data_IF_735309914648
#
_entry.id   IF_735309914648
#
_cell.length_a   1.000
_cell.length_b   1.000
_cell.length_c   1.000
_cell.angle_alpha   90.00
_cell.angle_beta   90.00
_cell.angle_gamma   90.00
#
_symmetry.space_group_name_H-M   'P 1'
#
loop_
_entity.id
_entity.type
_entity.pdbx_description
1 polymer ?
#
# COMPACT_ATOMS: atom_id res chain seq x y z
N UNK A 1 -22.95 -13.05 -36.17
CA UNK A 1 -21.96 -11.95 -35.24
C UNK A 1 -21.41 -13.07 -34.48
N UNK A 2 -20.13 -12.99 -34.72
CA UNK A 2 -18.86 -13.77 -33.35
C UNK A 2 -19.26 -13.21 -32.16
N UNK A 3 -18.99 -13.61 -31.27
CA UNK A 3 -19.04 -12.50 -30.06
C UNK A 3 -17.59 -11.93 -30.11
N UNK A 4 -17.13 -11.31 -29.88
CA UNK A 4 -15.18 -10.02 -29.75
C UNK A 4 -15.86 -10.84 -28.09
N UNK A 5 -16.44 -11.28 -27.24
CA UNK A 5 -16.68 -11.53 -26.00
C UNK A 5 -15.88 -12.80 -25.38
N UNK A 6 -14.79 -12.85 -24.82
CA UNK A 6 -14.28 -14.15 -23.77
C UNK A 6 -15.39 -14.71 -22.95
N UNK A 7 -16.64 -15.24 -23.51
CA UNK A 7 -17.44 -15.88 -22.55
C UNK A 7 -16.46 -17.10 -22.18
N UNK A 8 -16.71 -17.68 -20.97
CA UNK A 8 -16.26 -18.47 -20.76
C UNK A 8 -16.23 -19.57 -21.92
N UNK A 9 -15.18 -20.58 -22.00
CA UNK A 9 -15.38 -21.06 -23.28
C UNK A 9 -16.16 -22.35 -22.98
N UNK A 10 -17.34 -22.21 -24.06
CA UNK A 10 -18.05 -23.23 -24.59
C UNK A 10 -17.69 -24.03 -25.69
N UNK A 11 -18.02 -25.24 -25.84
CA UNK A 11 -17.73 -25.99 -27.21
C UNK A 11 -18.81 -25.73 -28.50
N UNK A 12 -19.59 -24.40 -27.86
CA UNK A 12 -20.29 -23.26 -29.06
C UNK A 12 -19.59 -22.30 -29.58
N UNK A 13 -19.30 -21.92 -28.32
CA UNK A 13 -18.18 -19.84 -28.69
C UNK A 13 -16.82 -20.43 -29.55
N UNK A 14 -16.81 -19.28 -30.87
CA UNK A 14 -15.17 -19.02 -31.13
C UNK A 14 -14.34 -18.92 -30.38
N UNK A 15 -12.81 -19.00 -30.01
CA UNK A 15 -12.43 -18.53 -29.39
C UNK A 15 -11.73 -17.25 -29.92
N UNK A 16 -11.29 -16.22 -29.50
CA UNK A 16 -10.85 -15.25 -30.53
C UNK A 16 -9.82 -15.37 -31.31
N UNK A 17 -8.76 -16.38 -31.20
CA UNK A 17 -7.48 -16.55 -31.91
C UNK A 17 -8.33 -17.26 -33.28
N UNK A 18 -9.10 -18.13 -33.13
CA UNK A 18 -9.54 -18.26 -34.51
C UNK A 18 -10.42 -17.43 -35.21
N UNK A 19 -11.19 -16.67 -34.54
CA UNK A 19 -11.90 -14.96 -35.04
C UNK A 19 -10.59 -14.09 -35.73
N UNK A 20 -9.83 -13.99 -34.81
CA UNK A 20 -8.29 -12.95 -35.40
C UNK A 20 -7.90 -13.60 -36.85
N UNK A 21 -7.87 -15.17 -36.71
CA UNK A 21 -6.75 -15.55 -37.45
C UNK A 21 -7.54 -15.41 -39.00
N UNK A 22 -9.06 -15.90 -38.72
CA UNK A 22 -9.94 -15.72 -39.97
C UNK A 22 -9.92 -14.03 -40.20
N UNK A 23 -10.04 -12.87 -39.33
CA UNK A 23 -10.12 -12.07 -39.88
C UNK A 23 -8.64 -11.67 -40.92
N UNK A 24 -7.73 -12.19 -40.39
CA UNK A 24 -6.51 -11.87 -40.82
C UNK A 24 -6.46 -12.85 -42.33
N UNK A 25 -7.26 -13.88 -42.15
CA UNK A 25 -7.46 -14.52 -43.65
C UNK A 25 -8.12 -13.78 -44.82
N UNK A 26 -9.34 -13.52 -44.48
CA UNK A 26 -10.24 -13.10 -45.10
C UNK A 26 -9.37 -11.31 -46.02
N UNK A 27 -8.49 -10.56 -45.38
CA UNK A 27 -7.61 -9.83 -45.23
C UNK A 27 -8.03 -8.59 -44.88
N UNK A 28 -8.54 -8.19 -44.04
CA UNK A 28 -9.30 -7.67 -42.86
C UNK A 28 -8.35 -7.26 -42.20
N UNK A 29 -7.32 -7.91 -41.92
CA UNK A 29 -6.54 -6.96 -40.83
C UNK A 29 -5.63 -5.78 -40.85
N UNK A 30 -5.61 -5.51 -42.16
CA UNK A 30 -5.32 -4.02 -43.12
C UNK A 30 -5.92 -3.08 -43.10
N UNK A 31 -7.81 -3.44 -42.36
CA UNK A 31 -9.03 -2.62 -42.20
C UNK A 31 -8.61 -1.89 -40.80
N UNK A 32 -8.08 -2.86 -39.83
CA UNK A 32 -7.96 -2.02 -38.07
C UNK A 32 -6.71 -1.84 -37.91
N UNK A 33 -6.80 -0.53 -36.64
CA UNK A 33 -5.61 -0.20 -36.35
C UNK A 33 -5.10 -0.89 -35.10
N UNK A 34 -5.94 -1.39 -34.25
CA UNK A 34 -5.74 -2.19 -32.94
C UNK A 34 -6.64 -3.53 -32.80
N UNK A 35 -5.63 -4.26 -32.49
CA UNK A 35 -6.70 -5.75 -31.62
C UNK A 35 -6.70 -5.60 -30.75
N UNK A 36 -8.31 -5.63 -30.27
CA UNK A 36 -9.12 -5.48 -29.10
C UNK A 36 -9.45 -6.68 -28.66
N UNK A 37 -9.18 -7.29 -27.75
CA UNK A 37 -9.34 -8.51 -26.94
C UNK A 37 -9.99 -8.31 -25.53
N UNK A 38 -10.78 -8.85 -25.05
CA UNK A 38 -11.41 -8.97 -23.56
C UNK A 38 -10.81 -10.61 -22.78
N UNK A 39 -9.60 -10.70 -22.20
CA UNK A 39 -8.95 -11.79 -21.74
C UNK A 39 -9.34 -12.27 -20.31
N UNK A 40 -11.20 -12.30 -20.34
CA UNK A 40 -11.93 -12.73 -19.02
C UNK A 40 -11.26 -14.33 -18.89
N UNK A 41 -10.91 -14.44 -17.30
CA UNK A 41 -10.72 -16.13 -16.67
C UNK A 41 -11.78 -16.08 -15.58
N UNK A 42 -11.78 -17.41 -14.80
CA UNK A 42 -12.34 -17.55 -13.90
C UNK A 42 -12.07 -17.75 -12.75
N UNK A 43 -10.24 -18.09 -13.04
CA UNK A 43 -8.79 -17.84 -12.01
C UNK A 43 -8.21 -16.65 -11.96
N UNK A 44 -6.96 -16.99 -10.92
CA UNK A 44 -6.06 -16.06 -10.87
C UNK A 44 -5.63 -15.23 -12.11
N UNK A 45 -4.58 -14.17 -12.26
CA UNK A 45 -4.36 -13.92 -13.50
C UNK A 45 -3.95 -15.15 -14.36
N UNK A 46 -2.42 -15.76 -13.13
CA UNK A 46 -1.61 -16.64 -13.97
C UNK A 46 -2.07 -17.93 -13.35
N UNK A 47 -3.21 -18.46 -13.37
CA UNK A 47 -4.09 -19.25 -13.46
C UNK A 47 -4.32 -19.97 -14.58
N UNK A 48 -4.54 -21.26 -15.07
CA UNK A 48 -4.80 -21.96 -16.30
C UNK A 48 -6.20 -21.79 -16.53
N UNK A 49 -6.24 -21.27 -17.80
CA UNK A 49 -7.90 -21.41 -18.35
C UNK A 49 -8.00 -22.62 -19.60
N UNK A 50 -8.52 -23.40 -19.54
CA UNK A 50 -9.17 -24.50 -21.00
C UNK A 50 -9.49 -23.35 -21.90
N UNK A 51 -8.55 -23.07 -22.69
CA UNK A 51 -9.14 -22.91 -24.35
C UNK A 51 -9.10 -24.07 -25.24
N UNK A 52 -10.26 -24.76 -24.92
CA UNK A 52 -11.10 -25.70 -25.86
C UNK A 52 -9.93 -26.82 -26.11
N UNK A 53 -9.12 -26.71 -26.91
CA UNK A 53 -8.31 -28.05 -26.85
C UNK A 53 -6.66 -27.43 -26.01
N UNK A 54 -6.61 -26.77 -25.57
CA UNK A 54 -5.34 -26.52 -24.33
C UNK A 54 -5.49 -25.78 -23.62
N UNK A 55 -4.82 -25.63 -22.34
CA UNK A 55 -4.86 -24.88 -21.13
C UNK A 55 -3.60 -24.04 -21.28
N UNK A 56 -4.27 -22.87 -20.98
CA UNK A 56 -3.23 -21.60 -21.04
C UNK A 56 -3.21 -20.57 -20.20
N UNK A 57 -2.22 -20.31 -19.76
CA UNK A 57 -2.23 -18.78 -18.80
C UNK A 57 -1.98 -18.09 -19.53
N UNK A 58 -1.55 -16.71 -18.40
CA UNK A 58 -2.06 -15.50 -19.80
C UNK A 58 -0.90 -15.24 -20.34
N UNK A 59 0.15 -15.55 -20.02
CA UNK A 59 1.64 -15.59 -20.72
C UNK A 59 1.64 -16.53 -21.54
N UNK A 60 0.89 -17.41 -21.87
CA UNK A 60 1.29 -18.66 -22.96
C UNK A 60 0.25 -17.85 -23.96
N UNK A 61 -1.26 -17.38 -23.63
CA UNK A 61 -1.97 -16.75 -24.37
C UNK A 61 -1.46 -15.04 -25.21
N UNK A 62 -0.91 -14.40 -24.55
CA UNK A 62 -0.36 -13.65 -25.15
C UNK A 62 0.84 -14.12 -25.95
N UNK A 63 1.88 -14.98 -25.53
CA UNK A 63 2.96 -15.71 -26.81
C UNK A 63 1.90 -15.99 -27.96
N UNK A 64 0.32 -16.94 -27.78
CA UNK A 64 -0.01 -17.15 -28.90
C UNK A 64 -0.36 -16.18 -30.02
N UNK A 65 -0.49 -14.79 -29.05
CA UNK A 65 -0.82 -13.70 -29.82
C UNK A 65 0.35 -13.15 -30.97
N UNK A 66 0.97 -13.73 -30.60
CA UNK A 66 2.53 -13.29 -31.00
C UNK A 66 2.53 -14.30 -32.46
N UNK A 67 2.10 -15.19 -32.53
CA UNK A 67 1.95 -15.69 -33.43
C UNK A 67 0.79 -15.26 -34.69
N UNK A 68 -0.27 -14.77 -34.34
CA UNK A 68 -0.74 -13.66 -35.32
C UNK A 68 -0.62 -12.54 -35.58
N UNK A 69 0.21 -11.75 -34.82
CA UNK A 69 0.94 -10.59 -34.92
C UNK A 69 1.82 -10.74 -36.17
N UNK A 70 2.68 -11.67 -35.71
CA UNK A 70 3.75 -12.40 -36.84
C UNK A 70 3.11 -12.42 -38.34
N UNK A 71 2.27 -13.41 -38.67
CA UNK A 71 1.76 -13.79 -39.82
C UNK A 71 0.48 -12.79 -40.05
N UNK A 72 -0.12 -11.94 -39.67
CA UNK A 72 -0.83 -11.05 -40.33
C UNK A 72 -0.55 -9.32 -40.45
N UNK A 73 0.05 -9.28 -38.91
CA UNK A 73 1.43 -7.87 -39.39
C UNK A 73 1.32 -7.35 -37.47
N UNK A 74 2.16 -6.53 -37.13
CA UNK A 74 2.09 -6.47 -35.80
C UNK A 74 1.10 -4.93 -35.63
N UNK A 75 0.35 -5.05 -34.43
CA UNK A 75 -0.44 -4.31 -33.84
C UNK A 75 -0.62 -4.03 -32.83
N UNK A 76 -0.83 -2.62 -31.98
CA UNK A 76 -0.87 -2.04 -30.49
C UNK A 76 -2.39 -3.02 -30.26
N UNK A 77 -2.61 -4.09 -28.90
CA UNK A 77 -3.17 -5.05 -28.53
C UNK A 77 -3.45 -4.16 -27.36
N UNK A 78 -5.37 -4.14 -27.24
CA UNK A 78 -5.86 -3.26 -26.07
C UNK A 78 -6.69 -4.37 -25.51
N UNK A 79 -6.08 -4.73 -23.90
CA UNK A 79 -7.37 -5.20 -23.37
C UNK A 79 -8.45 -4.22 -23.13
N UNK A 80 -9.64 -4.49 -23.87
CA UNK A 80 -10.41 -3.44 -23.48
C UNK A 80 -11.95 -3.34 -22.45
N UNK A 81 -11.82 -4.75 -22.22
CA UNK A 81 -12.24 -5.19 -20.42
C UNK A 81 -11.73 -6.25 -20.38
N UNK A 82 -11.06 -6.23 -18.85
CA UNK A 82 -11.01 -7.08 -17.70
C UNK A 82 -11.38 -6.88 -16.11
N UNK A 83 -12.34 -7.93 -15.58
CA UNK A 83 -12.30 -7.83 -14.09
C UNK A 83 -12.40 -8.66 -13.53
N UNK A 84 -12.37 -8.84 -12.54
CA UNK A 84 -13.14 -9.70 -11.64
C UNK A 84 -14.44 -9.74 -10.39
N UNK A 85 -15.30 -9.80 -10.93
CA UNK A 85 -16.56 -9.51 -9.75
C UNK A 85 -16.79 -10.18 -8.38
N UNK A 86 -16.97 -9.37 -7.19
CA UNK A 86 -17.15 -9.51 -5.83
C UNK A 86 -18.10 -10.18 -5.76
N UNK A 87 -19.20 -10.70 -6.15
CA UNK A 87 -20.10 -11.35 -6.06
C UNK A 87 -20.48 -12.40 -5.25
N UNK A 88 -21.47 -13.05 -4.43
CA UNK A 88 -21.77 -14.13 -3.86
C UNK A 88 -22.23 -15.03 -5.16
N UNK A 89 -21.17 -16.01 -5.21
CA UNK A 89 -21.38 -17.18 -5.96
C UNK A 89 -19.75 -17.84 -6.72
N UNK A 90 -20.61 -18.66 -8.07
CA UNK A 90 -19.42 -19.30 -8.92
C UNK A 90 -18.45 -17.98 -9.37
N UNK A 91 -17.34 -18.25 -9.47
CA UNK A 91 -16.00 -17.51 -9.80
C UNK A 91 -16.20 -15.90 -9.56
N UNK A 92 -16.97 -15.73 -8.20
CA UNK A 92 -17.18 -14.37 -7.55
C UNK A 92 -15.73 -14.10 -6.33
N UNK A 93 -15.04 -13.47 -6.46
CA UNK A 93 -13.93 -13.17 -5.42
C UNK A 93 -14.13 -12.17 -4.28
N UNK A 94 -13.59 -12.10 -2.76
CA UNK A 94 -13.09 -11.55 -2.09
C UNK A 94 -12.80 -9.77 -2.35
N UNK A 95 -13.16 -8.97 -2.08
CA UNK A 95 -12.75 -7.69 -2.72
C UNK A 95 -11.21 -7.22 -2.82
N UNK A 96 -10.62 -7.93 -1.75
CA UNK A 96 -8.64 -8.10 -1.29
C UNK A 96 -8.21 -8.48 -2.83
N UNK A 97 -9.02 -10.08 -2.74
CA UNK A 97 -8.23 -10.79 -4.03
C UNK A 97 -8.70 -9.96 -5.35
N UNK A 98 -9.82 -9.36 -5.49
CA UNK A 98 -9.91 -8.63 -6.89
C UNK A 98 -9.15 -7.56 -7.01
N UNK A 99 -8.50 -7.01 -5.86
CA UNK A 99 -7.64 -6.13 -6.13
C UNK A 99 -6.39 -6.40 -5.86
N UNK A 100 -5.75 -7.85 -5.82
CA UNK A 100 -4.51 -8.58 -6.44
C UNK A 100 -4.90 -8.59 -7.31
N UNK A 101 -5.59 -9.11 -8.37
CA UNK A 101 -5.75 -9.66 -9.60
C UNK A 101 -5.69 -8.46 -10.21
N UNK A 102 -6.29 -7.24 -10.14
CA UNK A 102 -6.38 -6.12 -11.14
C UNK A 102 -4.70 -6.10 -11.08
N UNK A 103 -4.26 -5.81 -10.04
CA UNK A 103 -2.53 -5.20 -10.33
C UNK A 103 -1.72 -6.48 -10.85
N UNK A 104 -1.61 -8.01 -10.35
CA UNK A 104 -1.30 -8.98 -11.08
C UNK A 104 -1.50 -8.72 -12.47
N UNK A 105 -2.64 -8.84 -13.05
CA UNK A 105 -3.49 -8.22 -14.56
C UNK A 105 -2.64 -7.23 -15.22
N UNK A 106 -2.79 -6.40 -14.69
CA UNK A 106 -1.68 -5.50 -14.90
C UNK A 106 -0.22 -5.83 -15.31
N UNK A 107 0.31 -5.96 -14.80
CA UNK A 107 1.86 -5.84 -14.63
C UNK A 107 2.21 -7.01 -15.34
N UNK A 108 1.66 -8.65 -15.53
CA UNK A 108 1.78 -9.57 -16.60
C UNK A 108 1.15 -9.19 -17.92
N UNK A 109 0.08 -8.29 -18.14
CA UNK A 109 0.03 -7.62 -19.43
C UNK A 109 1.01 -6.57 -19.84
N UNK A 110 1.70 -6.01 -19.04
CA UNK A 110 2.87 -4.92 -19.72
C UNK A 110 4.02 -5.62 -19.70
N UNK A 111 4.06 -6.49 -19.44
CA UNK A 111 5.14 -7.64 -20.25
C UNK A 111 4.94 -7.40 -21.46
N UNK A 112 3.97 -7.70 -22.29
CA UNK A 112 3.83 -8.05 -23.41
C UNK A 112 3.98 -6.77 -23.86
N UNK A 113 5.11 -6.52 -25.29
CA UNK A 113 5.30 -5.11 -26.04
C UNK A 113 4.07 -4.66 -26.22
N UNK A 114 3.44 -5.60 -27.16
CA UNK A 114 2.05 -4.98 -27.70
C UNK A 114 1.37 -4.48 -27.28
N UNK A 115 0.82 -4.55 -26.34
CA UNK A 115 -0.13 -4.38 -24.80
C UNK A 115 -0.10 -2.92 -24.69
N UNK A 116 -0.72 -2.07 -25.30
CA UNK A 116 -0.53 -0.31 -25.05
C UNK A 116 -1.47 -0.27 -23.75
N UNK A 117 -2.87 -0.87 -24.00
CA UNK A 117 -4.16 -0.44 -23.02
C UNK A 117 -5.12 -1.45 -22.44
N UNK A 118 -5.06 -1.30 -21.32
CA UNK A 118 -6.01 -2.00 -20.29
C UNK A 118 -6.82 -1.26 -19.52
N UNK A 119 -8.11 -1.66 -20.28
CA UNK A 119 -9.43 -1.02 -19.42
C UNK A 119 -10.00 -2.29 -18.59
N UNK A 120 -9.95 -1.59 -17.29
CA UNK A 120 -10.71 -2.31 -16.32
C UNK A 120 -12.28 -2.21 -16.14
N UNK A 121 -13.07 -3.22 -16.22
CA UNK A 121 -14.61 -3.41 -16.52
C UNK A 121 -14.65 -3.53 -14.69
N UNK A 122 -15.14 -3.24 -14.12
CA UNK A 122 -15.51 -1.26 -14.39
C UNK A 122 -15.35 -0.45 -13.19
N UNK A 123 -15.85 1.06 -13.29
CA UNK A 123 -15.60 1.75 -12.79
C UNK A 123 -16.26 2.14 -11.16
N UNK A 124 -17.73 1.35 -11.53
CA UNK A 124 -18.49 1.43 -10.25
C UNK A 124 -19.83 0.53 -10.73
N UNK A 125 -19.65 -0.15 -9.16
CA UNK A 125 -20.30 -0.93 -9.16
C UNK A 125 -22.17 -0.57 -10.01
N UNK A 126 -22.72 -1.51 -11.07
CA UNK A 126 -23.71 -1.62 -11.53
C UNK A 126 -25.02 -1.27 -10.26
N UNK A 127 -26.08 -0.86 -11.34
CA UNK A 127 -27.73 -1.06 -10.58
C UNK A 127 -28.23 -1.49 -11.34
N UNK A 128 -29.30 -1.98 -11.68
CA UNK A 128 -30.54 -2.13 -12.53
C UNK A 128 -31.08 -1.11 -13.65
N UNK A 129 -30.80 -1.92 -15.02
CA UNK A 129 -30.67 -0.40 -16.15
C UNK A 129 -32.17 0.71 -15.93
N UNK A 130 -32.89 -0.19 -15.28
CA UNK A 130 -34.56 0.17 -15.59
C UNK A 130 -34.39 0.84 -13.45
N UNK A 131 -33.71 0.89 -12.88
CA UNK A 131 -33.59 1.59 -11.07
C UNK A 131 -33.32 2.73 -11.55
N UNK A 132 -34.43 4.09 -10.93
CA UNK A 132 -33.98 5.56 -10.76
C UNK A 132 -32.60 5.61 -10.48
N UNK A 133 -32.17 6.88 -10.93
CA UNK A 133 -30.33 7.51 -10.49
C UNK A 133 -30.71 7.25 -8.89
N UNK A 134 -31.52 7.69 -8.35
CA UNK A 134 -31.60 8.24 -6.68
C UNK A 134 -32.03 6.90 -5.88
N UNK A 135 -32.11 5.58 -6.63
CA UNK A 135 -33.17 4.22 -5.78
C UNK A 135 -31.94 3.41 -6.38
N UNK A 136 -30.75 3.23 -6.70
CA UNK A 136 -29.95 1.92 -6.89
C UNK A 136 -30.66 0.52 -6.62
N UNK A 137 -30.57 -0.30 -7.49
CA UNK A 137 -30.88 -1.87 -6.96
C UNK A 137 -29.59 -2.51 -7.14
N UNK A 138 -29.72 -3.11 -6.21
CA UNK A 138 -28.38 -3.96 -5.93
C UNK A 138 -28.32 -5.31 -5.84
N UNK A 139 -27.51 -6.09 -6.45
CA UNK A 139 -27.66 -7.77 -6.20
C UNK A 139 -26.47 -8.19 -5.85
N UNK A 140 -26.50 -8.88 -4.71
CA UNK A 140 -25.01 -9.52 -4.11
C UNK A 140 -24.74 -10.32 -5.30
N UNK A 141 -25.75 -11.39 -6.16
CA UNK A 141 -25.09 -12.69 -6.42
C UNK A 141 -24.90 -12.81 -7.93
N UNK A 142 -25.11 -11.19 -8.26
CA UNK A 142 -25.17 -11.12 -9.93
C UNK A 142 -24.12 -10.03 -10.21
N UNK A 143 -22.26 -10.89 -11.26
CA UNK A 143 -21.53 -10.40 -11.40
C UNK A 143 -21.67 -9.23 -11.54
N UNK A 144 -22.22 -8.93 -12.66
CA UNK A 144 -22.26 -7.17 -13.44
C UNK A 144 -22.41 -6.03 -11.94
N UNK A 145 -23.68 -6.27 -10.83
CA UNK A 145 -23.52 -5.02 -10.31
C UNK A 145 -22.02 -5.38 -8.92
N UNK A 146 -21.44 -5.89 -9.68
CA UNK A 146 -19.88 -6.18 -8.60
C UNK A 146 -18.43 -6.25 -8.63
N UNK A 147 -18.47 -5.13 -10.53
CA UNK A 147 -17.10 -5.36 -10.71
C UNK A 147 -16.34 -3.85 -10.66
N UNK A 148 -16.89 -3.28 -10.23
CA UNK A 148 -16.82 -1.59 -9.98
C UNK A 148 -15.60 -1.66 -9.07
N UNK A 149 -14.56 -0.48 -8.94
CA UNK A 149 -13.15 -0.19 -7.91
C UNK A 149 -13.97 0.99 -6.84
N UNK A 150 -15.15 0.80 -7.26
CA UNK A 150 -16.46 2.41 -6.69
C UNK A 150 -17.76 1.51 -6.53
N UNK A 151 -18.49 1.43 -4.72
CA UNK A 151 -19.23 0.61 -4.93
C UNK A 151 -20.53 1.78 -5.45
N UNK A 152 -21.68 1.37 -5.95
CA UNK A 152 -22.69 1.98 -5.98
C UNK A 152 -23.30 2.46 -4.66
N UNK A 153 -23.67 3.98 -4.74
CA UNK A 153 -24.44 4.63 -3.34
C UNK A 153 -25.18 6.28 -3.91
N UNK A 154 -26.16 6.05 -3.10
CA UNK A 154 -26.77 7.38 -3.36
C UNK A 154 -27.39 7.42 -2.03
N UNK A 155 -27.34 9.06 -1.44
CA UNK A 155 -26.77 10.06 -2.07
C UNK A 155 -25.14 9.82 -2.54
N UNK A 156 -24.17 10.23 -3.59
CA UNK A 156 -22.84 9.71 -3.62
C UNK A 156 -22.12 10.81 -2.41
N UNK A 157 -21.61 9.95 -1.31
CA UNK A 157 -20.92 10.87 -0.53
C UNK A 157 -19.53 10.40 -0.96
N UNK A 158 -18.53 11.30 -1.19
CA UNK A 158 -16.88 11.25 -1.39
C UNK A 158 -16.17 10.62 -0.52
N UNK A 159 -16.60 11.11 0.69
CA UNK A 159 -16.10 11.58 1.96
C UNK A 159 -16.55 9.97 2.81
N UNK A 160 -17.51 8.96 2.33
CA UNK A 160 -17.61 7.68 2.77
C UNK A 160 -16.79 6.81 2.56
N UNK A 161 -16.30 6.37 3.80
CA UNK A 161 -15.29 5.08 3.91
C UNK A 161 -15.57 3.82 3.04
N UNK A 162 -16.49 3.65 2.72
CA UNK A 162 -17.57 2.49 1.90
C UNK A 162 -17.38 2.92 0.83
N UNK A 163 -17.14 3.70 0.05
CA UNK A 163 -17.47 4.26 -1.31
C UNK A 163 -16.50 3.36 -2.27
N UNK A 164 -15.12 3.45 -1.58
CA UNK A 164 -14.36 2.98 -2.48
C UNK A 164 -13.80 0.98 -1.81
N UNK A 165 -13.86 0.61 -2.84
CA UNK A 165 -13.12 -1.12 -2.87
C UNK A 165 -11.86 -0.75 -2.37
N UNK A 166 -11.41 -2.01 -2.28
CA UNK A 166 -10.02 -2.65 -2.07
C UNK A 166 -9.17 -2.08 -3.61
N UNK A 167 -9.81 -2.55 -4.35
CA UNK A 167 -9.25 -2.77 -6.05
C UNK A 167 -9.29 -1.16 -6.31
N UNK A 168 -10.13 0.10 -5.85
CA UNK A 168 -9.57 1.47 -6.13
C UNK A 168 -8.52 2.16 -5.69
N UNK A 169 -8.04 1.36 -3.70
CA UNK A 169 -6.72 1.59 -3.65
C UNK A 169 -5.42 0.98 -4.29
N UNK A 170 -5.93 -0.27 -4.62
CA UNK A 170 -4.67 -0.87 -5.67
C UNK A 170 -4.42 -0.27 -6.86
N UNK A 171 -5.57 0.38 -7.34
CA UNK A 171 -5.10 0.80 -8.70
C UNK A 171 -4.30 2.15 -8.39
N UNK A 172 -4.56 3.06 -7.84
CA UNK A 172 -4.22 4.21 -6.92
C UNK A 172 -3.08 3.84 -6.79
N UNK A 173 -2.37 2.92 -6.12
CA UNK A 173 -1.08 2.78 -5.63
C UNK A 173 -0.02 2.31 -7.04
N UNK A 174 -0.82 0.90 -7.54
CA UNK A 174 0.07 0.96 -8.85
C UNK A 174 0.21 1.93 -9.89
N UNK A 175 -0.70 2.50 -10.01
CA UNK A 175 -0.45 3.84 -11.11
C UNK A 175 0.31 5.28 -10.25
N UNK A 176 0.69 5.23 -9.02
CA UNK A 176 1.43 6.01 -8.38
C UNK A 176 2.60 5.62 -8.38
N UNK A 177 2.84 4.48 -8.29
CA UNK A 177 4.62 3.30 -7.95
C UNK A 177 5.05 3.40 -9.49
N UNK A 178 4.28 3.55 -10.68
CA UNK A 178 4.91 3.44 -11.68
C UNK A 178 4.52 3.69 -12.77
N UNK A 179 3.97 5.29 -12.36
CA UNK A 179 3.88 6.26 -13.35
C UNK A 179 5.44 6.80 -13.64
N UNK A 180 5.49 6.69 -15.40
CA UNK A 180 6.65 7.44 -15.60
C UNK A 180 7.91 6.55 -15.91
N UNK A 181 7.66 5.61 -15.29
CA UNK A 181 8.33 4.08 -15.10
C UNK A 181 8.05 3.18 -15.92
N UNK A 182 9.15 2.40 -17.06
CA UNK A 182 9.20 1.45 -17.74
C UNK A 182 9.62 0.23 -17.19
N UNK A 183 9.06 -1.15 -17.67
CA UNK A 183 9.46 -2.29 -17.52
C UNK A 183 10.97 -2.40 -18.21
N UNK A 184 12.16 -2.60 -16.88
CA UNK A 184 13.54 -2.79 -16.90
C UNK A 184 14.08 -4.10 -16.66
N UNK A 185 13.04 -5.52 -16.38
CA UNK A 185 13.35 -6.76 -16.46
C UNK A 185 12.36 -7.39 -15.89
N UNK A 186 12.33 -8.91 -15.92
CA UNK A 186 11.95 -9.83 -15.00
C UNK A 186 12.83 -10.60 -14.16
N UNK A 187 13.02 -10.74 -13.23
CA UNK A 187 13.65 -10.93 -11.80
C UNK A 187 13.07 -12.77 -11.97
N UNK A 188 11.37 -12.93 -11.41
CA UNK A 188 11.08 -14.18 -11.27
C UNK A 188 9.73 -14.39 -11.73
N UNK A 189 9.35 -15.79 -12.31
CA UNK A 189 8.19 -16.14 -13.11
C UNK A 189 7.89 -17.77 -12.68
N UNK A 190 6.96 -18.07 -12.67
CA UNK A 190 6.40 -19.50 -11.82
C UNK A 190 7.29 -20.79 -13.25
N UNK A 191 7.90 -20.29 -13.68
CA UNK A 191 8.85 -20.89 -14.85
C UNK A 191 9.87 -21.29 -14.20
N UNK A 192 10.73 -19.97 -13.19
CA UNK A 192 11.87 -20.48 -12.53
C UNK A 192 12.34 -21.07 -11.45
N UNK A 193 12.90 -22.47 -11.84
CA UNK A 193 13.16 -23.45 -10.37
C UNK A 193 13.82 -22.92 -9.09
N UNK A 194 14.58 -21.70 -9.47
CA UNK A 194 14.95 -21.21 -7.59
C UNK A 194 13.49 -20.34 -7.07
N UNK A 195 12.66 -19.79 -7.90
CA UNK A 195 11.61 -18.48 -7.06
C UNK A 195 10.27 -19.24 -7.48
N UNK A 196 10.14 -20.77 -7.45
CA UNK A 196 8.64 -21.14 -7.20
C UNK A 196 7.57 -20.57 -6.76
N UNK A 197 6.62 -20.51 -7.80
CA UNK A 197 4.82 -19.30 -7.43
C UNK A 197 5.60 -17.60 -7.25
N UNK A 198 7.15 -17.38 -7.52
CA UNK A 198 7.28 -16.01 -7.08
C UNK A 198 7.35 -15.08 -8.15
N UNK A 199 6.57 -14.15 -8.63
CA UNK A 199 6.78 -13.02 -9.76
C UNK A 199 7.52 -11.82 -9.22
N UNK A 200 7.96 -11.39 -10.06
CA UNK A 200 9.01 -10.28 -9.49
C UNK A 200 9.38 -9.23 -10.78
N UNK A 201 9.04 -7.96 -11.00
CA UNK A 201 9.00 -7.21 -12.25
C UNK A 201 10.04 -6.02 -11.81
N UNK A 202 10.89 -5.32 -12.56
CA UNK A 202 12.02 -4.54 -12.45
C UNK A 202 11.02 -3.24 -13.07
N UNK A 203 10.85 -2.31 -12.48
CA UNK A 203 10.59 -0.98 -13.16
C UNK A 203 11.24 0.21 -13.31
N UNK A 204 11.74 0.89 -14.15
CA UNK A 204 12.63 1.81 -13.85
C UNK A 204 12.84 3.19 -14.56
N UNK A 205 13.21 4.02 -13.89
CA UNK A 205 13.50 5.10 -15.34
C UNK A 205 15.04 5.75 -15.16
N UNK A 206 15.50 7.11 -15.36
CA UNK A 206 16.94 7.51 -14.76
C UNK A 206 16.91 7.96 -13.51
N UNK A 207 15.56 8.07 -13.12
CA UNK A 207 15.64 8.75 -11.94
C UNK A 207 15.01 7.39 -10.11
N UNK A 208 14.29 7.03 -11.01
CA UNK A 208 13.54 6.18 -9.87
C UNK A 208 13.90 4.23 -10.28
N UNK A 209 14.09 3.67 -9.25
CA UNK A 209 13.74 2.12 -9.54
C UNK A 209 12.64 1.69 -8.29
N UNK A 210 11.79 0.71 -8.93
CA UNK A 210 10.51 0.12 -8.19
C UNK A 210 10.54 -1.43 -8.55
N UNK A 211 10.23 -2.62 -7.84
CA UNK A 211 10.19 -3.69 -8.51
C UNK A 211 8.37 -3.58 -7.74
N UNK A 212 8.18 -4.32 -8.39
CA UNK A 212 6.56 -5.38 -8.23
C UNK A 212 6.58 -6.95 -8.01
N UNK A 213 6.59 -7.41 -6.58
CA UNK A 213 6.23 -8.50 -6.41
C UNK A 213 5.23 -9.12 -5.43
N UNK A 214 5.16 -10.47 -5.56
CA UNK A 214 4.02 -10.99 -5.18
C UNK A 214 4.86 -13.08 -5.36
N UNK A 215 3.70 -13.41 -4.40
CA UNK A 215 4.04 -14.97 -4.67
C UNK A 215 2.49 -15.64 -4.44
N UNK A 216 2.44 -16.58 -5.44
CA UNK A 216 0.75 -17.07 -5.34
C UNK A 216 0.81 -18.11 -4.58
N UNK A 217 1.33 -19.03 -3.94
CA UNK A 217 1.83 -20.18 -2.87
C UNK A 217 2.72 -20.19 -2.05
N UNK A 218 3.17 -21.54 -1.28
CA UNK A 218 4.26 -21.87 -0.79
C UNK A 218 4.34 -21.35 1.20
N UNK A 219 5.35 -21.41 1.54
CA UNK A 219 5.98 -20.27 2.85
C UNK A 219 6.19 -19.36 2.16
N UNK A 220 6.19 -18.38 3.26
CA UNK A 220 6.68 -17.06 3.03
C UNK A 220 7.84 -16.54 2.77
N UNK A 221 8.95 -16.40 1.89
CA UNK A 221 10.21 -16.69 1.82
C UNK A 221 10.87 -15.52 2.01
N UNK A 222 12.21 -15.58 2.86
CA UNK A 222 12.64 -14.63 2.94
C UNK A 222 14.26 -14.98 1.63
N UNK A 223 14.11 -13.76 1.50
CA UNK A 223 14.57 -13.48 0.11
C UNK A 223 16.26 -12.24 0.11
N UNK A 224 17.20 -12.50 0.03
CA UNK A 224 18.21 -11.77 0.09
C UNK A 224 18.57 -10.85 -1.34
N UNK A 225 18.47 -9.74 -1.69
CA UNK A 225 18.54 -9.01 -2.57
C UNK A 225 19.34 -7.99 -2.47
N UNK A 226 20.61 -8.30 -3.71
CA UNK A 226 21.24 -7.44 -4.05
C UNK A 226 20.92 -6.45 -5.11
N UNK A 227 20.54 -5.17 -4.36
CA UNK A 227 20.28 -3.94 -5.08
C UNK A 227 21.09 -2.92 -4.92
N UNK A 228 21.96 -2.59 -4.71
CA UNK A 228 23.07 -1.74 -5.04
C UNK A 228 22.62 -0.54 -4.75
N UNK A 229 21.74 -0.83 -3.43
CA UNK A 229 21.31 0.54 -2.51
C UNK A 229 21.42 0.87 -1.10
N UNK A 230 20.99 2.20 -0.68
CA UNK A 230 21.27 2.33 0.47
C UNK A 230 20.23 2.09 1.89
N UNK A 231 19.02 2.05 0.83
CA UNK A 231 17.84 1.66 1.28
C UNK A 231 16.81 1.19 0.36
N UNK A 232 15.71 0.55 1.12
CA UNK A 232 14.34 0.53 0.26
C UNK A 232 12.90 0.56 0.77
N UNK A 233 12.14 1.06 0.47
CA UNK A 233 11.09 1.64 1.07
C UNK A 233 9.80 0.52 0.51
N UNK A 234 9.13 -0.32 1.37
CA UNK A 234 8.40 -1.37 1.16
C UNK A 234 6.74 -0.92 1.46
N UNK A 235 6.06 -1.04 0.73
CA UNK A 235 4.07 -0.72 0.33
C UNK A 235 3.66 -2.17 0.11
N UNK A 236 2.98 -2.10 0.80
CA UNK A 236 1.31 -3.28 0.47
C UNK A 236 0.83 -2.44 -0.56
N UNK A 237 0.21 -3.34 -1.79
CA UNK A 237 -0.99 -3.56 -2.68
C UNK A 237 -1.91 -1.89 -2.40
N UNK A 238 -2.35 -1.72 -1.13
CA UNK A 238 -2.87 -0.78 -1.15
C UNK A 238 -2.26 1.09 -1.10
N UNK A 239 -0.76 1.08 -0.89
CA UNK A 239 -0.33 2.19 -0.82
C UNK A 239 0.59 2.22 0.33
N UNK A 240 0.03 1.58 1.85
CA UNK A 240 0.54 1.36 2.69
C UNK A 240 2.16 1.11 3.14
N UNK A 241 2.94 2.04 4.13
CA UNK A 241 4.38 1.42 4.40
C UNK A 241 4.26 0.68 5.19
N UNK A 242 4.65 -0.38 4.69
CA UNK A 242 5.17 -1.63 5.71
C UNK A 242 6.50 -1.61 6.47
N UNK A 243 7.55 -1.30 5.92
CA UNK A 243 8.99 -1.60 6.19
C UNK A 243 9.90 0.24 4.92
N UNK A 244 10.81 0.58 6.01
CA UNK A 244 12.02 1.21 5.42
C UNK A 244 13.21 -0.38 5.82
N UNK A 245 13.83 -0.13 5.19
CA UNK A 245 14.89 -1.42 4.93
C UNK A 245 15.93 -0.82 4.40
N UNK A 246 17.43 -0.88 5.46
CA UNK A 246 18.45 -0.04 5.45
C UNK A 246 19.23 -1.30 4.94
N UNK A 247 20.09 -0.90 3.92
CA UNK A 247 20.85 -2.19 3.23
C UNK A 247 22.02 -1.91 4.22
N UNK A 248 22.78 -3.72 3.63
CA UNK A 248 24.26 -4.28 4.84
C UNK A 248 24.77 -4.58 3.12
N UNK A 249 25.76 -3.90 2.92
CA UNK A 249 26.99 -4.41 1.96
C UNK A 249 25.93 -4.19 0.45
N UNK A 250 25.09 -3.47 0.23
CA UNK A 250 23.77 -2.80 -0.84
C UNK A 250 23.07 -3.91 -0.67
N UNK A 251 22.89 -5.28 0.33
CA UNK A 251 22.04 -6.05 0.39
C UNK A 251 20.67 -5.62 1.32
N UNK A 252 19.63 -6.09 0.61
CA UNK A 252 18.43 -6.07 1.57
C UNK A 252 17.63 -7.72 1.96
N UNK A 253 17.15 -7.56 2.70
CA UNK A 253 16.39 -8.95 3.17
C UNK A 253 14.83 -8.26 2.56
N UNK A 254 13.99 -9.33 1.88
CA UNK A 254 12.19 -9.08 1.64
C UNK A 254 11.70 -10.10 2.30
N UNK A 255 10.70 -10.21 2.70
CA UNK A 255 9.43 -11.38 2.74
C UNK A 255 8.18 -11.45 2.26
N UNK A 256 7.77 -11.88 1.76
CA UNK A 256 6.54 -11.99 0.94
C UNK A 256 5.46 -12.84 1.79
N UNK A 257 5.10 -11.89 2.96
CA UNK A 257 3.77 -12.47 4.25
C UNK A 257 2.94 -13.00 3.65
N UNK A 258 2.06 -11.92 2.43
CA UNK A 258 0.49 -12.03 2.39
C UNK A 258 0.82 -12.96 0.74
N UNK A 259 0.26 -14.24 0.89
CA UNK A 259 0.12 -14.75 -0.75
C UNK A 259 -0.58 -13.93 -1.62
N UNK A 260 -0.38 -13.60 -2.76
CA UNK A 260 -1.32 -13.00 -3.57
C UNK A 260 -1.31 -11.68 -3.96
N UNK A 261 -0.58 -11.17 -2.19
CA UNK A 261 -0.42 -9.42 -2.16
C UNK A 261 0.19 -9.49 -3.02
N UNK A 262 0.32 -7.92 -3.79
CA UNK A 262 1.41 -7.43 -4.27
C UNK A 262 2.17 -6.64 -3.55
N UNK A 263 3.22 -6.54 -3.62
CA UNK A 263 4.67 -5.35 -2.83
C UNK A 263 5.53 -4.64 -3.88
N UNK A 264 5.04 -3.21 -3.44
CA UNK A 264 6.23 -2.48 -4.03
C UNK A 264 7.29 -2.21 -3.23
N UNK A 265 8.62 -2.20 -3.97
CA UNK A 265 9.94 -1.97 -3.40
C UNK A 265 10.59 -0.82 -4.10
N UNK A 266 10.50 0.66 -3.41
CA UNK A 266 11.32 1.66 -3.87
C UNK A 266 12.34 1.61 -3.44
N UNK A 267 13.42 1.58 -4.50
CA UNK A 267 14.89 1.64 -3.86
C UNK A 267 15.42 3.35 -3.45
N UNK A 268 16.24 3.57 -3.05
CA UNK A 268 16.75 4.97 -3.15
C UNK A 268 15.54 5.78 -3.23
N UNK A 269 14.67 6.28 -2.88
CA UNK A 269 13.61 7.40 -3.35
C UNK A 269 14.12 8.72 -3.17
N UNK A 270 14.34 9.03 -4.65
CA UNK A 270 14.87 10.87 -4.44
C UNK A 270 14.48 11.48 -3.38
N UNK A 271 15.11 12.08 -2.64
CA UNK A 271 14.99 13.45 -2.41
C UNK A 271 14.15 14.46 -3.29
N UNK A 272 13.06 15.29 -2.44
CA UNK A 272 12.74 16.28 -3.28
C UNK A 272 13.38 17.58 -3.48
N UNK A 273 13.50 17.71 -4.78
CA UNK A 273 14.63 18.80 -4.77
C UNK A 273 14.44 20.01 -4.53
N UNK A 274 12.58 20.57 -3.96
CA UNK A 274 12.55 21.79 -3.69
C UNK A 274 12.99 21.66 -2.08
N UNK A 275 13.27 20.51 -1.60
CA UNK A 275 13.45 20.22 0.27
C UNK A 275 14.77 20.97 0.50
N UNK A 276 14.40 20.91 1.96
CA UNK A 276 16.08 20.56 2.65
C UNK A 276 16.31 19.68 2.91
N UNK A 277 17.59 19.15 2.58
CA UNK A 277 17.84 18.31 2.51
C UNK A 277 18.32 18.05 3.81
N UNK A 278 18.26 16.68 4.52
CA UNK A 278 19.25 15.83 5.68
C UNK A 278 20.13 15.43 5.74
N UNK A 279 21.52 15.40 5.55
CA UNK A 279 22.62 14.62 5.17
C UNK A 279 22.85 13.31 6.11
N UNK A 280 22.40 13.59 7.19
CA UNK A 280 22.11 12.19 7.79
C UNK A 280 21.42 11.28 7.18
N UNK A 281 20.43 11.51 6.52
CA UNK A 281 19.03 10.63 6.73
C UNK A 281 18.79 10.81 4.78
N UNK A 282 19.57 11.58 4.20
CA UNK A 282 19.46 11.93 2.83
C UNK A 282 18.09 12.05 2.31
N UNK A 283 17.14 12.38 3.48
CA UNK A 283 15.65 13.17 3.67
C UNK A 283 15.62 14.34 3.37
N UNK A 284 14.44 14.86 2.34
CA UNK A 284 14.29 16.30 3.00
C UNK A 284 12.63 16.38 3.55
N UNK A 285 13.01 17.35 4.39
CA UNK A 285 11.76 18.25 4.73
C UNK A 285 11.52 19.29 3.91
N UNK A 286 9.93 19.64 3.34
CA UNK A 286 9.39 20.75 2.40
C UNK A 286 8.51 21.49 3.44
N UNK A 287 7.73 22.91 3.11
CA UNK A 287 6.44 22.71 3.18
C UNK A 287 6.24 23.47 4.40
N UNK A 288 4.63 22.60 4.38
CA UNK A 288 3.74 22.81 5.77
C UNK A 288 4.73 22.14 6.72
N UNK A 289 5.19 20.68 6.59
CA UNK A 289 5.70 20.03 7.69
C UNK A 289 7.25 20.72 7.64
N UNK A 290 7.78 21.32 6.80
CA UNK A 290 9.09 21.72 7.37
C UNK A 290 9.28 23.04 8.34
N UNK A 291 7.71 23.37 8.07
CA UNK A 291 7.02 24.78 9.20
C UNK A 291 6.73 24.25 10.30
N UNK A 292 5.97 23.18 10.76
CA UNK A 292 5.89 22.45 11.21
C UNK A 292 7.01 22.05 12.26
N UNK A 293 7.68 21.26 11.49
CA UNK A 293 9.00 20.54 11.91
C UNK A 293 9.69 21.78 13.23
N UNK A 294 10.17 22.72 12.51
CA UNK A 294 10.70 23.79 13.43
C UNK A 294 10.02 24.43 14.40
N UNK A 295 8.74 24.73 14.10
CA UNK A 295 7.72 25.72 15.38
C UNK A 295 7.30 25.30 16.41
N UNK A 296 7.51 23.12 16.47
CA UNK A 296 7.08 22.33 17.41
C UNK A 296 8.23 21.58 17.73
N UNK A 297 9.11 21.61 17.74
CA UNK A 297 10.22 21.19 18.46
C UNK A 297 12.04 20.78 18.16
N UNK A 298 11.06 20.61 16.77
CA UNK A 298 12.50 20.72 15.90
C UNK A 298 13.06 18.96 16.12
N UNK A 299 14.65 18.82 16.03
CA UNK A 299 15.17 17.27 15.87
C UNK A 299 14.78 16.70 17.21
N UNK A 300 14.55 17.32 18.69
CA UNK A 300 14.55 17.06 19.76
C UNK A 300 13.17 16.50 19.94
N UNK A 301 12.22 16.71 19.36
CA UNK A 301 10.64 15.94 19.37
C UNK A 301 10.71 15.10 18.37
N UNK A 302 10.94 15.78 17.02
CA UNK A 302 10.40 14.77 15.80
C UNK A 302 11.76 13.85 15.23
N UNK A 303 13.22 14.07 15.46
CA UNK A 303 14.03 13.24 15.07
C UNK A 303 14.09 14.17 13.30
N UNK A 304 14.87 13.30 13.17
CA UNK A 304 15.51 13.44 11.49
C UNK A 304 14.18 12.98 10.35
N UNK A 305 13.86 13.33 9.15
CA UNK A 305 12.89 12.97 7.93
C UNK A 305 13.07 11.54 8.12
N UNK A 306 12.72 10.39 7.70
CA UNK A 306 12.92 8.91 7.15
C UNK A 306 12.34 8.45 6.05
N UNK A 307 11.20 9.33 5.34
CA UNK A 307 10.97 9.51 3.94
C UNK A 307 10.45 10.52 3.61
N UNK A 308 10.60 10.30 2.30
CA UNK A 308 9.81 11.74 1.51
C UNK A 308 8.16 11.93 2.08
N UNK A 309 7.77 12.70 1.64
CA UNK A 309 6.17 13.42 1.53
C UNK A 309 5.57 12.05 0.48
N UNK A 310 4.65 11.01 1.61
CA UNK A 310 3.67 10.01 0.72
C UNK A 310 2.37 10.30 1.05
N UNK A 311 1.81 10.14 -0.54
CA UNK A 311 0.27 10.62 -0.33
C UNK A 311 -0.22 8.44 -0.26
N UNK A 312 -0.54 8.47 0.99
CA UNK A 312 -1.21 7.44 1.28
C UNK A 312 -2.80 7.20 1.83
N UNK A 313 -3.95 6.27 1.92
CA UNK A 313 -5.01 6.16 1.73
C UNK A 313 -5.19 6.56 3.82
N UNK A 314 -6.11 7.43 3.77
CA UNK A 314 -6.60 7.37 5.12
C UNK A 314 -7.43 5.98 5.66
N UNK A 315 -8.22 6.23 6.85
CA UNK A 315 -8.75 4.75 7.04
C UNK A 315 -10.54 4.68 6.40
N UNK A 316 -10.18 5.53 5.12
CA UNK A 316 -11.46 5.97 4.74
C UNK A 316 -11.42 5.93 3.61
N UNK A 317 -10.06 5.76 2.94
CA UNK A 317 -9.29 5.33 1.57
C UNK A 317 -8.99 7.13 0.79
N UNK A 318 -9.45 8.16 1.65
CA UNK A 318 -9.26 9.38 1.02
C UNK A 318 -7.38 9.20 1.18
N UNK A 319 -6.77 10.27 0.04
CA UNK A 319 -5.25 10.28 0.28
C UNK A 319 -5.28 11.71 1.29
N UNK A 320 -3.41 10.99 1.80
CA UNK A 320 -3.42 12.05 2.55
C UNK A 320 -2.08 12.09 2.28
N UNK A 321 -1.32 13.21 2.76
CA UNK A 321 0.35 13.49 2.57
C UNK A 321 0.56 13.07 3.53
N UNK A 322 1.60 12.14 4.03
CA UNK A 322 2.26 11.59 5.61
C UNK A 322 3.58 12.07 5.54
N UNK A 323 4.16 11.93 5.97
CA UNK A 323 5.79 11.79 6.46
C UNK A 323 6.27 10.92 7.71
N UNK A 324 7.29 10.16 7.40
CA UNK A 324 7.78 9.39 8.48
C UNK A 324 8.63 9.80 8.73
N UNK A 325 9.04 10.35 9.87
CA UNK A 325 10.56 11.11 10.84
C UNK A 325 10.55 9.98 12.32
N UNK A 326 12.10 9.98 12.70
CA UNK A 326 12.47 8.93 13.55
C UNK A 326 11.17 8.81 14.62
N UNK A 327 10.87 9.64 15.25
CA UNK A 327 10.04 9.95 16.42
C UNK A 327 8.51 9.71 16.19
N UNK A 328 7.93 10.23 15.13
CA UNK A 328 6.82 11.00 14.67
C UNK A 328 6.30 10.79 12.85
N UNK A 329 4.92 10.79 12.92
CA UNK A 329 4.64 10.78 11.73
C UNK A 329 3.82 11.97 11.78
N UNK A 330 4.03 12.69 9.78
CA UNK A 330 3.06 13.99 10.11
C UNK A 330 2.08 13.25 9.33
N UNK A 331 1.16 14.08 9.20
CA UNK A 331 0.24 13.99 8.63
C UNK A 331 -0.92 15.53 8.33
N UNK A 332 -1.09 15.67 6.97
CA UNK A 332 -1.81 16.89 6.52
C UNK A 332 -3.00 17.14 6.04
N UNK A 333 -3.74 17.88 6.40
CA UNK A 333 -4.78 18.03 6.57
C UNK A 333 -5.18 19.24 6.01
N UNK A 334 -5.07 19.25 3.94
CA UNK A 334 -5.23 20.66 3.60
C UNK A 334 -6.92 21.53 4.09
N UNK A 335 -7.89 20.96 4.39
CA UNK A 335 -9.14 21.21 4.35
C UNK A 335 -8.76 21.93 6.01
N UNK A 336 -7.92 22.00 6.50
CA UNK A 336 -7.52 23.33 7.59
C UNK A 336 -6.94 23.92 7.44
N UNK A 337 -6.36 24.18 6.29
CA UNK A 337 -5.63 25.25 6.04
C UNK A 337 -5.36 26.71 6.72
N UNK A 338 -3.67 26.69 6.99
CA UNK A 338 -3.37 28.21 7.56
C UNK A 338 -3.91 27.89 9.34
N UNK A 339 -4.65 27.03 9.72
CA UNK A 339 -4.89 26.65 10.98
C UNK A 339 -3.77 25.79 11.92
N UNK A 340 -3.70 25.74 13.06
CA UNK A 340 -2.73 24.62 13.81
C UNK A 340 -3.11 23.66 13.56
N UNK A 341 -4.41 23.20 12.82
CA UNK A 341 -5.10 21.68 12.54
C UNK A 341 -4.32 21.24 11.15
N UNK A 342 -3.80 21.68 10.72
CA UNK A 342 -3.26 21.63 9.15
C UNK A 342 -2.50 20.63 9.35
N UNK A 343 -1.31 20.70 10.12
CA UNK A 343 -0.41 19.32 10.42
C UNK A 343 -0.67 18.44 11.53
N UNK A 344 -1.11 16.81 11.53
CA UNK A 344 -1.03 16.52 12.89
C UNK A 344 -0.49 15.31 13.00
N UNK A 345 -0.24 14.94 14.14
CA UNK A 345 0.69 13.63 14.51
C UNK A 345 -0.27 12.33 14.31
N UNK A 346 0.26 11.64 13.72
CA UNK A 346 -0.29 10.41 14.11
C UNK A 346 -0.79 9.48 15.17
N UNK A 347 -1.45 8.89 15.50
CA UNK A 347 -1.54 8.18 16.70
C UNK A 347 -0.54 6.40 16.94
N UNK A 348 0.78 7.26 16.51
CA UNK A 348 1.81 6.18 16.53
C UNK A 348 1.97 5.49 18.12
N UNK A 349 1.67 6.14 19.01
CA UNK A 349 2.08 5.33 20.29
C UNK A 349 0.53 4.11 20.08
N UNK A 350 -0.50 4.07 19.97
CA UNK A 350 -1.64 3.53 19.75
C UNK A 350 -1.19 2.37 19.05
N UNK A 351 -0.71 2.63 17.96
CA UNK A 351 -0.48 1.58 16.37
C UNK A 351 1.15 0.93 17.24
N UNK A 352 1.97 1.43 17.92
CA UNK A 352 3.12 0.58 18.14
C UNK A 352 2.46 -0.60 19.72
N UNK A 353 1.73 -0.42 20.73
CA UNK A 353 1.14 -1.02 21.54
C UNK A 353 0.20 -1.91 20.69
N UNK A 354 -0.47 -1.85 19.56
CA UNK A 354 -1.26 -2.86 18.87
C UNK A 354 -0.52 -4.08 18.17
N UNK A 355 0.95 -3.24 17.72
CA UNK A 355 1.73 -4.31 17.29
C UNK A 355 2.73 -4.85 17.80
N UNK A 356 2.44 -4.60 19.51
CA UNK A 356 3.25 -5.30 20.68
C UNK A 356 2.47 -6.19 21.24
N UNK A 357 1.05 -6.63 20.13
CA UNK A 357 0.15 -7.01 20.98
C UNK A 357 -0.74 -6.79 22.53
N UNK A 358 -0.60 -5.61 22.73
CA UNK A 358 -1.10 -4.70 23.67
C UNK A 358 -2.48 -4.13 23.35
N UNK A 359 -3.67 -4.04 23.99
CA UNK A 359 -4.38 -3.45 23.71
C UNK A 359 -4.67 -2.79 24.94
N UNK A 360 -4.34 -1.27 24.86
CA UNK A 360 -4.32 -0.11 25.49
C UNK A 360 -5.88 -0.40 26.18
N UNK A 361 -6.96 -0.46 25.31
CA UNK A 361 -7.95 0.44 26.04
C UNK A 361 -8.75 -1.38 27.59
N UNK A 362 -7.49 -2.52 27.23
CA UNK A 362 -7.58 -3.25 28.31
C UNK A 362 -7.18 -3.29 29.69
N UNK A 363 -5.81 -2.54 29.50
CA UNK A 363 -4.74 -2.00 30.47
C UNK A 363 -6.04 -1.29 31.77
N UNK A 364 -5.01 -1.82 32.99
CA UNK A 364 -5.64 -1.35 34.27
C UNK A 364 -5.66 0.38 34.16
N UNK A 365 -6.84 0.42 34.72
CA UNK A 365 -7.11 2.00 34.47
C UNK A 365 -6.82 2.36 36.41
N UNK A 366 -6.38 3.45 36.35
CA UNK A 366 -6.65 4.30 37.66
C UNK A 366 -7.70 5.01 38.27
N UNK A 367 -8.36 5.24 39.33
CA UNK A 367 -9.45 5.81 39.77
C UNK A 367 -9.16 7.30 40.12
N UNK A 368 -8.07 7.65 40.52
CA UNK A 368 -7.68 8.80 41.09
C UNK A 368 -5.91 9.08 40.65
N UNK A 369 -5.37 10.40 40.57
CA UNK A 369 -3.82 10.40 40.38
C UNK A 369 -3.21 11.59 41.78
N UNK A 370 -2.33 11.41 42.37
CA UNK A 370 -1.95 12.43 42.99
C UNK A 370 -1.67 14.08 42.91
N UNK A 371 -1.71 14.28 43.88
CA UNK A 371 -1.74 16.15 43.95
C UNK A 371 -0.74 16.80 42.54
N UNK A 372 -0.18 16.21 42.70
CA UNK A 372 1.16 16.99 41.60
C UNK A 372 1.06 16.00 40.27
N UNK A 373 -0.11 15.10 39.79
CA UNK A 373 -0.40 14.60 38.98
C UNK A 373 -1.53 14.95 38.33
N UNK A 374 -1.58 14.75 36.82
CA UNK A 374 -2.78 15.01 36.11
C UNK A 374 -3.51 13.20 35.93
N UNK A 375 -4.72 13.62 35.99
CA UNK A 375 -5.80 12.06 35.84
C UNK A 375 -6.60 12.56 34.49
N UNK A 376 -6.42 11.91 33.69
CA UNK A 376 -7.58 11.79 32.43
C UNK A 376 -8.88 10.90 32.83
N UNK A 377 -10.36 11.39 33.22
CA UNK A 377 -11.17 10.24 33.52
C UNK A 377 -11.84 9.80 31.90
N UNK A 378 -11.85 10.30 30.77
CA UNK A 378 -12.04 9.63 29.83
C UNK A 378 -11.04 8.86 29.01
N UNK A 379 -9.89 8.28 29.73
CA UNK A 379 -9.06 7.08 29.53
C UNK A 379 -8.79 6.42 30.59
N UNK A 380 -9.11 6.72 32.01
CA UNK A 380 -8.39 6.35 33.09
C UNK A 380 -7.31 6.19 33.39
N UNK A 381 -6.43 7.13 33.01
CA UNK A 381 -5.18 6.92 32.86
C UNK A 381 -4.60 8.26 33.87
N UNK A 382 -3.39 8.51 34.65
CA UNK A 382 -2.49 9.83 34.68
C UNK A 382 -1.52 10.22 34.17
N UNK A 383 -1.17 11.19 34.26
CA UNK A 383 0.24 12.08 33.94
C UNK A 383 1.10 12.01 35.22
N UNK A 384 2.21 11.59 35.60
CA UNK A 384 2.63 12.32 37.15
C UNK A 384 4.54 12.90 36.23
N UNK A 385 4.87 13.86 37.04
CA UNK A 385 5.97 14.34 37.01
C UNK A 385 7.34 12.74 36.88
N UNK A 386 8.30 13.00 35.80
CA UNK A 386 8.24 14.15 34.89
C UNK A 386 7.79 14.38 33.85
N UNK A 387 6.66 13.08 33.38
CA UNK A 387 6.20 13.01 32.52
C UNK A 387 5.04 14.78 31.85
N UNK A 388 5.01 14.65 33.22
CA UNK A 388 4.04 16.08 33.26
C UNK A 388 3.94 17.25 32.85
N UNK A 389 5.34 17.77 33.06
CA UNK A 389 6.13 18.75 32.87
C UNK A 389 6.41 18.72 30.96
N UNK A 390 6.85 17.74 30.66
CA UNK A 390 7.64 17.56 29.25
C UNK A 390 5.91 17.22 28.09
N UNK A 391 4.84 16.69 28.79
CA UNK A 391 3.43 16.44 28.35
C UNK A 391 2.92 18.12 28.11
N UNK A 392 3.15 18.92 29.05
CA UNK A 392 2.37 20.31 29.13
C UNK A 392 3.25 21.19 28.21
N UNK A 393 4.53 20.88 28.34
CA UNK A 393 5.51 21.69 27.39
C UNK A 393 5.26 21.56 26.04
N UNK A 394 5.08 20.80 25.48
CA UNK A 394 4.98 20.17 24.00
C UNK A 394 3.69 19.75 23.69
N UNK A 395 2.34 20.81 24.10
CA UNK A 395 1.25 20.77 23.88
C UNK A 395 0.12 20.10 24.29
N UNK A 396 0.63 19.34 24.73
CA UNK A 396 -0.48 18.58 26.23
C UNK A 396 -1.64 17.49 25.02
N UNK A 397 -2.56 17.96 25.48
CA UNK A 397 -3.86 17.18 24.31
C UNK A 397 -3.61 17.09 22.70
N UNK A 398 -3.50 18.26 22.26
CA UNK A 398 -2.94 18.63 20.78
C UNK A 398 -1.91 18.20 20.41
N UNK A 399 -0.21 18.02 21.48
CA UNK A 399 0.78 17.86 21.11
C UNK A 399 1.05 16.44 20.96
N UNK A 400 0.62 15.66 22.03
CA UNK A 400 0.77 13.88 22.31
C UNK A 400 0.01 13.47 22.41
N UNK A 401 -1.49 13.94 22.71
CA UNK A 401 -2.54 13.07 23.19
C UNK A 401 -2.95 12.85 24.69
N UNK A 402 -3.84 12.05 24.97
CA UNK A 402 -4.12 11.14 26.29
C UNK A 402 -2.89 10.45 26.22
N UNK A 403 -2.86 9.72 27.90
CA UNK A 403 -1.86 8.91 27.74
C UNK A 403 -2.78 7.55 27.94
N UNK A 404 -1.92 6.24 27.00
CA UNK A 404 -2.30 4.85 27.04
C UNK A 404 -1.97 4.04 27.74
N UNK A 405 -0.90 5.20 28.94
CA UNK A 405 -0.63 3.53 29.87
C UNK A 405 -0.26 4.85 31.13
N UNK A 406 -0.13 4.11 32.13
CA UNK A 406 0.46 4.35 33.49
C UNK A 406 2.37 4.23 33.26
N UNK A 407 2.64 5.15 33.53
CA UNK A 407 4.53 5.13 33.63
C UNK A 407 5.00 3.62 34.38
N UNK A 408 5.62 3.30 33.73
CA UNK A 408 6.26 2.16 34.28
C UNK A 408 7.60 1.55 33.46
N UNK A 409 8.42 1.10 34.35
CA UNK A 409 9.88 1.25 34.45
C UNK A 409 10.34 -0.23 33.01
N UNK A 410 11.43 0.12 32.27
CA UNK A 410 11.81 -0.51 31.68
C UNK A 410 13.39 -0.64 31.78
N UNK A 411 13.70 -1.91 31.33
CA UNK A 411 15.48 -1.97 31.66
C UNK A 411 16.28 -2.90 29.88
N UNK A 412 16.87 -1.59 29.42
CA UNK A 412 17.58 -2.15 28.32
C UNK A 412 18.25 -3.90 28.47
N UNK A 413 18.10 -4.27 27.23
CA UNK A 413 18.42 -5.82 27.26
C UNK A 413 20.10 -5.84 27.60
N UNK A 414 20.68 -5.18 26.78
CA UNK A 414 22.37 -4.94 26.37
C UNK A 414 23.05 -4.40 27.32
N UNK A 415 22.45 -3.32 28.33
CA UNK A 415 23.23 -2.94 29.35
C UNK A 415 22.64 -2.98 31.01
N UNK A 416 21.59 -3.26 31.18
CA UNK A 416 20.44 -3.53 32.18
C UNK A 416 20.39 -1.90 32.69
N UNK A 417 20.37 -1.02 32.08
CA UNK A 417 20.34 0.08 32.15
C UNK A 417 18.95 0.55 32.23
N UNK A 418 18.35 1.35 33.48
CA UNK A 418 16.65 1.42 34.00
C UNK A 418 16.30 3.05 33.36
N UNK A 419 15.09 2.91 32.73
CA UNK A 419 14.58 3.67 32.28
C UNK A 419 13.08 3.95 32.60
N UNK A 420 12.58 5.28 32.87
CA UNK A 420 11.10 5.01 33.22
C UNK A 420 10.42 5.31 31.36
N UNK A 421 8.96 4.90 31.43
CA UNK A 421 8.64 5.16 29.67
C UNK A 421 6.94 4.75 30.18
N UNK A 422 6.69 6.25 29.22
CA UNK A 422 4.85 6.27 29.16
C UNK A 422 4.45 6.48 27.88
N UNK A 423 3.64 6.02 27.49
CA UNK A 423 2.71 5.99 26.16
C UNK A 423 1.82 7.22 25.63
N UNK A 424 1.61 7.87 25.08
CA UNK A 424 0.77 8.39 24.87
C UNK A 424 0.34 8.36 23.03
N UNK A 425 -0.91 8.63 23.17
CA UNK A 425 -1.48 8.24 21.80
C UNK A 425 -0.87 8.66 20.47
N UNK A 426 0.20 9.74 20.44
CA UNK A 426 0.90 10.25 19.78
C UNK A 426 2.59 10.50 19.72
N UNK A 427 2.76 9.73 20.92
CA UNK A 427 4.32 9.86 21.09
C UNK A 427 4.48 8.90 22.49
N UNK A 428 5.80 8.04 22.87
CA UNK A 428 6.35 7.70 24.09
C UNK A 428 7.26 8.77 24.81
N UNK A 429 7.20 8.80 25.87
CA UNK A 429 8.49 9.90 26.29
C UNK A 429 9.26 8.39 27.28
N UNK A 430 10.62 8.84 27.29
CA UNK A 430 11.27 7.99 27.93
C UNK A 430 12.44 8.53 28.56
N UNK A 431 12.62 8.47 30.14
CA UNK A 431 13.15 9.27 31.51
C UNK A 431 14.18 8.39 31.61
N UNK A 432 15.41 8.61 31.57
CA UNK A 432 16.97 8.19 32.45
C UNK A 432 16.99 9.50 33.31
N UNK A 433 16.87 8.66 35.00
CA UNK A 433 17.00 9.31 35.79
C UNK A 433 18.68 9.37 35.48
N UNK A 434 19.52 8.30 35.12
CA UNK A 434 20.93 8.38 35.47
C UNK A 434 21.87 9.72 34.64
N UNK A 435 20.80 10.36 33.73
CA UNK A 435 21.05 11.36 32.77
C UNK A 435 21.10 12.62 33.93
N UNK A 436 20.56 12.54 34.85
CA UNK A 436 20.20 14.08 35.42
C UNK A 436 21.49 14.50 35.51
N UNK A 437 21.82 16.19 35.94
CA UNK A 437 22.83 16.53 35.70
C UNK A 437 23.86 16.59 34.81
N UNK A 438 23.64 15.64 33.62
CA UNK A 438 25.18 15.38 32.93
C UNK A 438 24.27 15.45 31.42
N UNK A 439 22.85 15.51 31.42
CA UNK A 439 22.43 15.54 30.05
C UNK A 439 20.96 16.08 29.98
N UNK A 440 20.28 15.71 28.69
CA UNK A 440 19.20 15.25 28.40
C UNK A 440 18.77 14.01 29.40
N UNK A 441 17.68 14.15 30.84
CA UNK A 441 17.00 12.90 30.78
C UNK A 441 16.04 12.32 30.08
N UNK A 442 15.05 13.55 29.60
CA UNK A 442 13.94 13.38 29.18
C UNK A 442 14.09 13.16 27.18
N UNK A 443 13.44 12.05 26.84
CA UNK A 443 13.76 11.70 25.40
C UNK A 443 12.31 11.30 24.58
N UNK A 444 12.11 11.55 23.51
CA UNK A 444 10.87 11.18 22.51
C UNK A 444 11.44 9.50 22.26
N UNK A 445 11.06 8.62 22.41
CA UNK A 445 10.81 7.47 21.93
C UNK A 445 10.76 7.26 20.21
N UNK A 446 11.57 6.48 19.84
CA UNK A 446 11.61 6.56 18.26
C UNK A 446 10.53 5.34 17.31
N UNK A 447 9.32 6.18 17.96
CA UNK A 447 8.11 5.03 17.21
C UNK A 447 8.16 5.39 15.54
N UNK A 448 8.27 6.49 15.35
CA UNK A 448 8.18 6.20 13.55
C UNK A 448 9.22 5.06 13.19
N UNK A 449 10.82 5.46 13.88
CA UNK A 449 11.16 3.96 13.45
C UNK A 449 11.08 2.91 13.66
N UNK A 450 10.45 2.59 14.94
CA UNK A 450 9.87 1.11 15.33
C UNK A 450 8.79 0.73 14.22
N UNK A 451 7.68 1.87 13.60
CA UNK A 451 6.91 1.48 12.89
C UNK A 451 7.18 1.18 11.39
N UNK A 452 8.06 1.71 10.87
CA UNK A 452 9.18 1.42 9.81
C UNK A 452 9.58 0.48 9.67
N UNK A 453 10.76 0.00 10.67
CA UNK A 453 12.37 -1.08 10.66
C UNK A 453 11.39 -2.52 11.28
N UNK A 454 10.58 -2.45 12.19
CA UNK A 454 10.70 -4.30 12.73
C UNK A 454 9.94 -4.74 11.78
N UNK A 455 10.24 -5.88 11.25
CA UNK A 455 10.28 -7.11 10.50
C UNK A 455 9.72 -7.71 11.82
N UNK A 456 8.32 -7.97 12.18
CA UNK A 456 7.81 -9.25 13.31
C UNK A 456 8.93 -9.44 14.51
N UNK A 457 8.03 -8.74 15.17
CA UNK A 457 8.34 -8.71 17.12
C UNK A 457 9.67 -8.72 17.64
N UNK A 458 9.59 -8.06 18.41
CA UNK A 458 11.15 -7.50 18.90
C UNK A 458 11.82 -8.35 19.54
N UNK A 459 13.01 -8.63 19.25
CA UNK A 459 14.42 -8.98 20.29
C UNK A 459 13.72 -9.98 21.19
#
# INVERSE_FOLDING_TARGET
MASIWSVPPSPFNYDYFDYLDKIGDLGAWNHVDIIAIHPYRPDAPEGDLNRRTETMNLRQELRRLDGLLLEHGAKPIWFTEIGWATHQGAYGVNEDTQAFFMVRMFILALTHPSVEKIFWYDLRNDSDPNAPYNRPVYEAGDPEFNYGLLRRAYPLNPNSPNLRKPAFLAYRTMTQMLSGLWLNGIAAEDDRPEWPGVYWYHFANTQRRVDVLWRTDGAAPTKTVFCNCREALVRNWNGEVTHLIYASDGMIQLRLENPGAPLYVEYDPPPNPDGELFETTGHTLRGVFRNYWYNNGGLERFGYPLTEELIIPDGHGRPRVVQYLERARFEHYPENSGSVNEVFLSRIGDTILQRQGIDWQTLPRVASAPENCQYFEAVGHSICPPFLDTWQRYGGLVGLGYPLTEAYVFSLDDTGEQYTVQYFERARLEYFPQREGTGNPMNFGMLGREYLIVWGGMP
#
